data_IF_978207362404
#
_entry.id   IF_978207362404
#
_cell.length_a   1.000
_cell.length_b   1.000
_cell.length_c   1.000
_cell.angle_alpha   90.00
_cell.angle_beta   90.00
_cell.angle_gamma   90.00
#
_symmetry.space_group_name_H-M   'P 1'
#
loop_
_entity.id
_entity.type
_entity.pdbx_description
1 polymer ?
#
# COMPACT_ATOMS: atom_id res chain seq x y z
N UNK A 1 29.83 -4.89 34.88
CA UNK A 1 28.77 -3.41 35.76
C UNK A 1 27.94 -2.98 34.90
N UNK A 2 28.54 -1.98 34.30
CA UNK A 2 27.87 -1.13 33.08
C UNK A 2 27.14 -1.77 32.07
N UNK A 3 27.70 -2.93 31.23
CA UNK A 3 27.13 -3.21 30.43
C UNK A 3 26.19 -4.37 30.88
N UNK A 4 25.88 -4.81 31.55
CA UNK A 4 24.72 -5.57 32.50
C UNK A 4 23.06 -4.67 32.61
N UNK A 5 23.96 -3.29 33.30
CA UNK A 5 22.62 -2.82 33.62
C UNK A 5 22.21 -1.63 32.26
N UNK A 6 22.85 -1.80 31.21
CA UNK A 6 22.33 -1.14 29.97
C UNK A 6 21.84 -1.74 29.62
N UNK A 7 21.62 -3.41 29.48
CA UNK A 7 21.25 -4.15 28.96
C UNK A 7 19.62 -4.50 29.62
N UNK A 8 19.77 -4.59 31.11
CA UNK A 8 18.72 -4.58 31.68
C UNK A 8 17.98 -3.24 31.31
N UNK A 9 18.30 -2.32 31.79
CA UNK A 9 17.55 -1.10 30.77
C UNK A 9 16.94 -1.10 30.14
N UNK A 10 17.61 -1.48 29.00
CA UNK A 10 17.26 -1.73 27.43
C UNK A 10 16.26 -2.38 27.26
N UNK A 11 16.35 -3.87 28.26
CA UNK A 11 14.68 -4.88 27.56
C UNK A 11 13.66 -4.10 28.82
N UNK A 12 14.05 -3.45 29.58
CA UNK A 12 13.13 -3.12 30.43
C UNK A 12 12.19 -1.98 29.47
N UNK A 13 12.81 -0.59 28.65
CA UNK A 13 12.47 0.24 28.04
C UNK A 13 11.55 -0.65 26.71
N UNK A 14 12.47 -1.50 26.21
CA UNK A 14 11.32 -2.48 25.10
C UNK A 14 10.27 -3.22 25.41
N UNK A 15 10.14 -3.25 27.01
CA UNK A 15 8.51 -3.96 27.85
C UNK A 15 7.83 -2.83 27.70
N UNK A 16 8.24 -1.98 28.37
CA UNK A 16 7.40 -0.68 28.40
C UNK A 16 6.68 -0.25 27.16
N UNK A 17 7.59 -0.23 26.09
CA UNK A 17 7.01 0.67 24.91
C UNK A 17 6.56 -0.84 24.18
N UNK A 18 6.26 -2.02 24.27
CA UNK A 18 5.53 -3.20 23.80
C UNK A 18 4.01 -3.15 24.89
N UNK A 19 4.06 -2.55 26.29
CA UNK A 19 3.06 -2.40 26.77
C UNK A 19 2.53 -1.34 26.35
N UNK A 20 3.03 0.04 26.06
CA UNK A 20 2.49 1.23 25.54
C UNK A 20 1.71 1.01 24.36
N UNK A 21 2.68 0.33 23.13
CA UNK A 21 1.64 -0.10 21.93
C UNK A 21 0.73 -0.45 21.95
N UNK A 22 0.87 -1.87 23.00
CA UNK A 22 -0.96 -2.55 22.95
C UNK A 22 -2.27 -1.98 23.48
N UNK A 23 -1.61 -1.36 24.52
CA UNK A 23 -2.43 -0.44 25.50
C UNK A 23 -3.30 0.45 23.98
N UNK A 24 -2.70 1.58 23.73
CA UNK A 24 -2.77 1.98 22.62
C UNK A 24 -4.20 1.08 21.31
N UNK A 25 -3.45 0.32 20.48
CA UNK A 25 -3.97 -0.66 19.70
C UNK A 25 -5.38 -0.77 20.69
N UNK A 26 -5.22 -1.66 21.60
CA UNK A 26 -6.68 -2.30 22.57
C UNK A 26 -7.59 -1.13 22.89
N UNK A 27 -7.12 0.40 22.90
CA UNK A 27 -8.06 1.65 22.75
C UNK A 27 -8.39 2.38 21.76
N UNK A 28 -8.00 1.80 20.39
CA UNK A 28 -8.19 1.92 19.13
C UNK A 28 -9.66 1.36 18.73
N UNK A 29 -9.16 0.03 18.96
CA UNK A 29 -10.33 -1.15 18.66
C UNK A 29 -11.43 -0.74 19.89
N UNK A 30 -11.55 -0.30 20.60
CA UNK A 30 -12.58 -0.15 22.05
C UNK A 30 -12.86 1.23 20.83
N UNK A 31 -12.90 1.92 20.26
CA UNK A 31 -13.07 3.18 20.05
C UNK A 31 -14.06 2.66 18.39
N UNK A 32 -13.57 1.84 17.65
CA UNK A 32 -13.73 1.26 16.58
C UNK A 32 -15.09 0.61 16.85
N UNK A 33 -15.11 -0.42 18.26
CA UNK A 33 -16.42 -1.04 18.16
C UNK A 33 -17.77 -0.12 18.43
N UNK A 34 -17.55 1.05 19.27
CA UNK A 34 -18.46 1.95 19.56
C UNK A 34 -19.05 2.68 18.18
N UNK A 35 -18.25 2.74 17.31
CA UNK A 35 -18.44 3.05 16.02
C UNK A 35 -19.40 2.39 15.14
N UNK A 36 -19.39 0.96 15.25
CA UNK A 36 -19.72 -0.22 14.47
C UNK A 36 -21.52 0.25 14.02
N UNK A 37 -22.28 1.16 15.10
CA UNK A 37 -22.94 1.41 14.87
C UNK A 37 -23.62 1.87 12.82
N UNK A 38 -24.40 1.29 12.49
CA UNK A 38 -25.18 2.05 11.34
C UNK A 38 -25.51 3.35 11.02
N UNK A 39 -25.48 4.33 12.17
CA UNK A 39 -25.15 5.65 12.18
C UNK A 39 -24.10 6.21 11.82
N UNK A 40 -22.80 5.79 12.77
CA UNK A 40 -21.66 6.07 12.36
C UNK A 40 -20.95 5.74 11.66
N UNK A 41 -21.05 4.72 10.28
CA UNK A 41 -20.80 4.02 9.13
C UNK A 41 -19.32 4.62 9.13
N UNK A 42 -19.71 6.60 8.65
CA UNK A 42 -18.57 6.98 7.63
C UNK A 42 -17.39 7.50 9.07
N UNK A 43 -17.43 7.08 10.14
CA UNK A 43 -16.76 7.55 11.21
C UNK A 43 -15.82 6.28 11.03
N UNK A 44 -16.60 4.82 11.29
CA UNK A 44 -16.00 4.00 11.16
C UNK A 44 -14.68 3.87 10.06
N UNK A 45 -15.37 3.88 8.90
CA UNK A 45 -14.70 3.67 7.62
C UNK A 45 -13.44 4.77 7.87
N UNK A 46 -13.36 5.97 8.01
CA UNK A 46 -12.76 7.40 8.04
C UNK A 46 -11.30 6.57 8.98
N UNK A 47 -12.04 6.20 10.01
CA UNK A 47 -11.07 5.43 11.21
C UNK A 47 -9.99 4.47 11.07
N UNK A 48 -10.45 3.06 9.86
CA UNK A 48 -10.17 2.40 9.49
C UNK A 48 -9.26 2.96 8.29
N UNK A 49 -9.83 3.90 7.40
CA UNK A 49 -8.95 4.43 6.63
C UNK A 49 -7.46 4.83 7.01
N UNK A 50 -7.39 5.62 7.89
CA UNK A 50 -6.43 6.03 8.64
C UNK A 50 -5.42 5.03 9.91
N UNK A 51 -5.70 4.08 9.97
CA UNK A 51 -5.00 2.99 10.82
C UNK A 51 -4.56 2.19 9.06
N UNK A 52 -4.91 2.02 8.51
CA UNK A 52 -4.42 1.29 7.25
C UNK A 52 -3.43 1.94 6.56
N UNK A 53 -3.66 3.63 5.98
CA UNK A 53 -3.11 4.35 5.18
C UNK A 53 -1.52 3.79 5.00
N UNK A 54 -0.73 3.62 6.01
CA UNK A 54 0.78 3.11 6.06
C UNK A 54 1.23 1.64 5.73
N UNK A 55 -0.40 0.96 5.64
CA UNK A 55 -0.17 -0.26 5.11
C UNK A 55 -0.07 -0.09 3.82
N UNK A 56 0.90 -0.56 3.26
CA UNK A 56 1.14 -0.66 1.60
C UNK A 56 0.96 -1.75 1.62
N UNK A 57 -0.13 -2.93 1.09
CA UNK A 57 -0.21 -4.26 0.48
C UNK A 57 1.53 -4.12 -0.35
N UNK A 58 2.58 -5.27 -0.50
CA UNK A 58 3.38 -5.09 -1.44
C UNK A 58 2.78 -5.34 -3.07
N UNK A 59 1.78 -5.17 -3.25
CA UNK A 59 1.49 -5.52 -4.32
C UNK A 59 1.34 -4.57 -5.19
N UNK A 60 2.57 -4.67 -6.47
CA UNK A 60 2.82 -4.47 -7.32
C UNK A 60 2.05 -4.30 -8.55
N UNK A 61 0.80 -3.20 -8.97
CA UNK A 61 0.37 -2.75 -10.07
C UNK A 61 0.96 -1.78 -11.18
N UNK A 62 0.84 -2.62 -11.84
CA UNK A 62 0.88 -2.11 -13.42
C UNK A 62 -0.02 -1.52 -14.26
N UNK A 63 -0.61 -0.38 -14.77
CA UNK A 63 -1.46 -0.30 -16.01
C UNK A 63 -0.78 -0.31 -17.11
N UNK A 64 -1.89 -1.04 -18.44
CA UNK A 64 -1.27 -1.21 -19.10
C UNK A 64 -1.70 0.22 -20.18
N UNK A 65 -1.48 0.14 -21.57
CA UNK A 65 -1.58 2.28 -22.11
C UNK A 65 -3.05 2.35 -22.42
N UNK A 66 -4.01 0.66 -22.50
CA UNK A 66 -5.23 0.79 -22.29
C UNK A 66 -6.32 0.34 -21.06
N UNK A 67 -5.33 0.88 -20.43
CA UNK A 67 -6.12 1.47 -19.18
C UNK A 67 -5.99 -0.40 -18.09
N UNK A 68 -6.13 -1.65 -18.71
CA UNK A 68 -6.17 -2.61 -17.62
C UNK A 68 -4.56 -2.56 -16.52
N UNK A 69 -5.34 -3.48 -15.26
CA UNK A 69 -4.39 -3.41 -14.70
C UNK A 69 -3.89 -4.73 -14.80
N UNK A 70 -2.24 -4.49 -14.54
CA UNK A 70 -1.96 -5.91 -14.71
C UNK A 70 -1.11 -6.09 -13.14
N UNK A 71 -1.12 -7.40 -12.50
CA UNK A 71 -0.82 -8.11 -11.08
C UNK A 71 0.06 -9.14 -11.12
N UNK A 72 0.30 -9.55 -12.14
CA UNK A 72 1.33 -10.67 -12.14
C UNK A 72 2.92 -10.13 -12.43
N UNK A 73 4.07 -11.27 -12.05
CA UNK A 73 5.10 -10.15 -12.41
C UNK A 73 5.71 -10.09 -13.77
N UNK A 74 5.35 -11.30 -14.42
CA UNK A 74 5.54 -11.75 -15.89
C UNK A 74 5.50 -10.02 -17.04
N UNK A 75 3.66 -10.28 -17.09
CA UNK A 75 3.13 -9.06 -17.66
C UNK A 75 3.91 -7.86 -16.92
N UNK A 76 4.13 -8.00 -15.80
CA UNK A 76 4.76 -6.58 -15.32
C UNK A 76 6.02 -6.10 -15.89
N UNK A 77 6.73 -6.96 -15.80
CA UNK A 77 7.70 -7.00 -16.62
C UNK A 77 7.69 -6.97 -18.18
N UNK A 78 7.18 -7.79 -18.41
CA UNK A 78 6.87 -7.69 -20.36
C UNK A 78 6.40 -5.61 -20.46
N UNK A 79 5.74 -5.54 -19.32
CA UNK A 79 5.44 -3.96 -19.79
C UNK A 79 5.81 -3.08 -20.10
N UNK A 80 7.18 -3.24 -18.88
CA UNK A 80 8.25 -2.28 -18.49
C UNK A 80 9.54 -2.64 -20.22
N UNK A 81 9.58 -3.59 -19.98
CA UNK A 81 9.79 -4.18 -21.71
C UNK A 81 9.23 -3.05 -23.01
N UNK A 82 8.29 -3.34 -23.14
CA UNK A 82 7.44 -2.82 -24.48
C UNK A 82 7.74 -1.06 -24.18
N UNK A 83 7.30 -0.01 -22.92
CA UNK A 83 7.76 1.02 -22.63
C UNK A 83 9.11 1.34 -22.77
N UNK A 84 9.66 0.62 -22.15
CA UNK A 84 11.59 1.09 -22.85
C UNK A 84 12.10 0.78 -23.74
N UNK A 85 11.20 -0.10 -24.46
CA UNK A 85 11.72 -0.34 -26.20
C UNK A 85 11.10 0.62 -26.88
N UNK A 86 9.85 1.19 -26.80
CA UNK A 86 9.43 2.56 -27.55
C UNK A 86 10.24 3.87 -27.27
N UNK A 87 10.26 3.76 -25.75
CA UNK A 87 11.49 4.92 -25.55
C UNK A 87 12.61 4.83 -26.56
N UNK A 88 13.52 3.92 -26.71
CA UNK A 88 14.77 3.84 -26.58
C UNK A 88 14.82 3.96 -28.35
N UNK A 89 13.76 3.24 -29.16
CA UNK A 89 13.51 2.83 -30.77
C UNK A 89 13.10 4.12 -31.07
N UNK A 90 12.80 5.33 -30.77
CA UNK A 90 12.31 6.38 -31.23
C UNK A 90 10.43 6.34 -31.41
N UNK A 91 9.51 6.69 -31.20
CA UNK A 91 8.32 6.72 -31.64
C UNK A 91 7.97 6.79 -33.11
N UNK A 92 8.09 5.27 -33.97
CA UNK A 92 7.44 5.36 -35.23
C UNK A 92 6.05 5.36 -34.45
N UNK A 93 5.38 6.11 -34.73
CA UNK A 93 3.96 6.26 -34.60
C UNK A 93 3.20 5.66 -36.16
N UNK A 94 3.24 4.55 -36.41
CA UNK A 94 2.55 4.35 -37.36
C UNK A 94 0.91 4.39 -36.81
N UNK A 95 0.61 5.75 -37.85
CA UNK A 95 -0.89 6.19 -37.65
C UNK A 95 -1.80 4.86 -38.46
N UNK A 96 -2.60 4.02 -37.94
CA UNK A 96 -3.74 3.27 -38.72
C UNK A 96 -4.69 4.50 -39.70
N UNK A 97 -4.12 4.39 -40.96
CA UNK A 97 -5.12 4.88 -41.97
C UNK A 97 -6.39 4.89 -41.62
N UNK A 98 -7.58 5.99 -41.67
CA UNK A 98 -8.95 6.17 -42.03
C UNK A 98 -8.99 5.19 -43.51
N UNK A 99 -9.97 4.37 -42.93
CA UNK A 99 -10.59 3.81 -44.14
C UNK A 99 -12.32 3.94 -44.04
N UNK A 100 -12.46 5.10 -44.93
CA UNK A 100 -14.12 5.25 -44.96
C UNK A 100 -14.67 4.41 -46.07
N UNK A 101 -15.75 3.81 -46.03
CA UNK A 101 -16.40 3.43 -46.65
C UNK A 101 -17.90 4.05 -47.70
N UNK A 102 -18.32 4.24 -48.65
CA UNK A 102 -19.25 5.06 -49.41
C UNK A 102 -20.85 3.72 -49.22
#
# INVERSE_FOLDING_TARGET
EGWDRYRELKREARRICRLKKKETEMLEYEELDKLADRSTARKFYEKIRRLTEDFKTGAYFCRTTKGYLVTDGQSTLKLWREHFSSLHNGSERTTPEEGEPD
#
